data_IF_074946342452
#
_entry.id   IF_074946342452
#
_cell.length_a   1.000
_cell.length_b   1.000
_cell.length_c   1.000
_cell.angle_alpha   90.00
_cell.angle_beta   90.00
_cell.angle_gamma   90.00
#
_symmetry.space_group_name_H-M   'P 1'
#
loop_
_entity.id
_entity.type
_entity.pdbx_description
1 polymer ?
#
# COMPACT_ATOMS: atom_id res chain seq x y z
N UNK A 1 74.69 91.01 14.54
CA UNK A 1 75.34 89.85 13.71
C UNK A 1 74.78 89.29 14.44
N UNK A 2 73.23 88.71 13.65
CA UNK A 2 73.60 86.89 13.24
C UNK A 2 73.02 86.12 14.17
N UNK A 3 71.58 85.03 13.40
CA UNK A 3 70.67 85.03 11.87
C UNK A 3 69.55 84.27 12.73
N UNK A 4 68.32 84.55 12.26
CA UNK A 4 67.01 83.49 12.21
C UNK A 4 67.92 82.59 11.54
N UNK A 5 66.93 81.37 11.87
CA UNK A 5 66.47 80.15 11.20
C UNK A 5 65.23 79.66 11.99
N UNK A 6 63.88 80.24 12.13
CA UNK A 6 62.62 79.32 11.52
C UNK A 6 62.72 78.61 10.72
N UNK A 7 62.38 77.51 10.87
CA UNK A 7 61.90 76.38 9.59
C UNK A 7 60.76 75.46 10.09
N UNK A 8 59.56 75.44 9.60
CA UNK A 8 58.56 75.24 9.84
C UNK A 8 58.99 73.47 8.90
N UNK A 9 57.83 72.80 9.58
CA UNK A 9 57.70 71.43 9.05
C UNK A 9 55.81 71.17 9.88
N UNK A 10 55.08 71.32 8.59
CA UNK A 10 54.07 70.93 9.18
C UNK A 10 53.86 69.92 8.23
N UNK A 11 53.06 68.79 8.22
CA UNK A 11 52.81 67.50 7.44
C UNK A 11 53.24 66.23 7.46
N UNK A 12 52.85 65.57 7.77
CA UNK A 12 52.88 64.23 7.52
C UNK A 12 52.62 63.35 8.76
N UNK A 13 51.74 62.99 9.18
CA UNK A 13 51.51 61.95 10.12
C UNK A 13 50.10 61.37 10.48
N UNK A 14 49.22 60.96 9.25
CA UNK A 14 47.62 60.53 8.57
C UNK A 14 47.77 59.94 7.24
N UNK A 15 48.30 59.29 7.30
CA UNK A 15 48.34 57.83 6.53
C UNK A 15 49.21 56.84 6.70
N UNK A 16 48.62 55.68 7.55
CA UNK A 16 49.38 54.44 7.69
C UNK A 16 48.38 53.34 8.97
N UNK A 17 47.23 53.10 8.74
CA UNK A 17 46.41 52.13 9.94
C UNK A 17 45.03 52.09 8.96
N UNK A 18 45.16 52.20 7.31
CA UNK A 18 44.01 51.28 6.94
C UNK A 18 45.01 49.71 5.74
N UNK A 19 45.15 49.01 6.54
CA UNK A 19 45.72 48.04 6.62
C UNK A 19 45.86 46.26 7.31
N UNK A 20 44.68 46.84 7.89
CA UNK A 20 44.13 45.84 9.24
C UNK A 20 43.00 45.00 8.50
N UNK A 21 42.78 44.65 7.13
CA UNK A 21 41.87 44.31 6.85
C UNK A 21 41.86 43.22 5.53
N UNK A 22 42.97 43.03 5.51
CA UNK A 22 43.47 41.78 4.86
C UNK A 22 44.50 40.86 5.46
N UNK A 23 44.20 39.73 6.28
CA UNK A 23 44.81 38.58 6.97
C UNK A 23 44.05 37.87 7.76
N UNK A 24 43.01 37.55 7.39
CA UNK A 24 42.16 36.00 7.41
C UNK A 24 42.91 35.40 7.84
N UNK A 25 43.40 34.54 8.70
CA UNK A 25 44.71 33.91 8.64
C UNK A 25 44.45 32.64 7.84
N UNK A 26 45.49 32.12 6.85
CA UNK A 26 45.53 30.96 6.47
C UNK A 26 45.65 30.27 7.42
N UNK A 27 44.57 29.78 8.08
CA UNK A 27 44.84 28.78 9.29
C UNK A 27 45.22 27.56 8.96
N UNK A 28 45.86 27.22 9.06
CA UNK A 28 46.76 25.97 8.85
C UNK A 28 46.29 24.89 9.76
N UNK A 29 45.37 24.24 8.95
CA UNK A 29 44.29 23.54 9.66
C UNK A 29 45.26 22.52 10.23
N UNK A 30 45.18 22.18 11.63
CA UNK A 30 46.02 21.47 12.22
C UNK A 30 45.68 20.44 11.80
N UNK A 31 46.02 18.50 12.14
CA UNK A 31 45.88 17.77 11.69
C UNK A 31 44.45 17.12 12.76
N UNK A 32 44.83 18.03 14.15
CA UNK A 32 43.53 18.07 15.07
C UNK A 32 42.29 18.03 14.48
N UNK A 33 42.18 19.47 13.91
CA UNK A 33 40.93 19.83 13.65
C UNK A 33 40.27 18.67 12.84
N UNK A 34 40.87 18.53 12.03
CA UNK A 34 40.77 17.63 10.62
C UNK A 34 40.12 16.15 11.46
N UNK A 35 40.52 16.16 12.45
CA UNK A 35 40.43 14.73 13.40
C UNK A 35 39.41 14.77 13.79
N UNK A 36 39.22 16.10 14.83
CA UNK A 36 37.86 16.30 15.89
C UNK A 36 36.61 16.53 14.31
N UNK A 37 36.58 17.02 13.47
CA UNK A 37 35.61 17.33 12.43
C UNK A 37 35.38 15.84 12.26
N UNK A 38 36.28 15.04 11.78
CA UNK A 38 36.10 13.85 11.22
C UNK A 38 35.13 12.85 12.48
N UNK A 39 35.20 12.53 13.39
CA UNK A 39 35.20 12.32 14.85
C UNK A 39 33.62 12.94 14.41
N UNK A 40 33.50 14.19 14.29
CA UNK A 40 31.99 14.56 14.55
C UNK A 40 31.16 14.23 13.24
N UNK A 41 31.51 14.10 12.54
CA UNK A 41 31.04 13.50 11.49
C UNK A 41 30.30 11.87 11.94
N UNK A 42 31.20 11.09 12.01
CA UNK A 42 31.19 9.70 12.43
C UNK A 42 29.96 10.08 13.62
N UNK A 43 30.14 10.69 14.49
CA UNK A 43 29.32 10.89 15.79
C UNK A 43 27.78 10.57 15.42
N UNK A 44 27.75 12.22 14.77
CA UNK A 44 26.08 12.02 14.02
C UNK A 44 25.92 11.41 13.00
N UNK A 45 26.84 10.41 12.62
CA UNK A 45 26.27 9.39 11.35
C UNK A 45 25.77 8.01 12.47
N UNK A 46 26.51 7.73 13.41
CA UNK A 46 26.33 6.65 13.93
C UNK A 46 25.02 6.84 15.23
N UNK A 47 24.45 7.98 15.13
CA UNK A 47 23.57 8.85 15.83
C UNK A 47 22.49 8.46 15.03
N UNK A 48 22.08 8.69 13.95
CA UNK A 48 21.38 8.97 13.05
C UNK A 48 20.56 7.48 13.05
N UNK A 49 22.06 6.51 12.28
CA UNK A 49 22.26 4.88 12.37
C UNK A 49 20.51 4.53 13.84
N UNK A 50 21.41 4.94 14.53
CA UNK A 50 20.70 4.62 16.25
C UNK A 50 19.58 4.57 16.18
N UNK A 51 19.05 5.94 15.91
CA UNK A 51 17.47 6.12 15.81
C UNK A 51 16.70 6.13 15.57
N UNK A 52 16.82 5.66 13.87
CA UNK A 52 16.19 4.82 13.12
C UNK A 52 16.32 3.59 12.97
N UNK A 53 17.21 2.84 14.09
CA UNK A 53 16.69 1.33 14.56
C UNK A 53 15.95 1.42 15.44
N UNK A 54 16.21 2.56 16.43
CA UNK A 54 14.85 2.29 17.71
C UNK A 54 13.33 2.58 16.98
N UNK A 55 12.94 3.52 15.85
CA UNK A 55 11.85 3.71 15.31
C UNK A 55 11.35 2.23 14.66
N UNK A 56 12.17 1.70 13.89
CA UNK A 56 12.33 0.09 13.21
C UNK A 56 12.11 -0.76 14.29
N UNK A 57 12.23 -1.25 15.67
CA UNK A 57 12.24 -1.99 16.58
C UNK A 57 10.62 -1.97 16.79
N UNK A 58 10.18 -0.72 17.38
CA UNK A 58 8.90 -0.88 17.76
C UNK A 58 7.85 -0.54 16.48
N UNK A 59 8.07 -0.55 15.24
CA UNK A 59 7.05 -0.99 14.22
C UNK A 59 7.33 -2.52 14.06
N UNK A 60 8.02 -2.94 14.54
CA UNK A 60 8.32 -4.34 14.45
C UNK A 60 7.39 -5.53 15.68
N UNK A 61 7.93 -4.58 16.63
CA UNK A 61 6.96 -4.75 17.56
C UNK A 61 5.14 -5.09 17.45
N UNK A 62 4.77 -4.09 16.94
CA UNK A 62 3.48 -3.45 16.43
C UNK A 62 2.98 -4.46 15.34
N UNK A 63 3.65 -4.74 14.17
CA UNK A 63 3.37 -5.55 13.07
C UNK A 63 3.05 -6.84 13.68
N UNK A 64 4.05 -7.23 14.71
CA UNK A 64 3.75 -8.68 15.13
C UNK A 64 2.44 -8.80 15.98
N UNK A 65 2.39 -7.67 16.67
CA UNK A 65 0.97 -8.08 17.61
C UNK A 65 -0.02 -8.14 16.70
N UNK A 66 -0.21 -7.24 15.61
CA UNK A 66 -1.55 -7.18 14.98
C UNK A 66 -1.91 -8.36 13.65
N UNK A 67 -0.52 -8.77 13.72
CA UNK A 67 -0.04 -10.30 13.13
C UNK A 67 -0.66 -11.68 13.85
N UNK A 68 -0.66 -11.50 14.98
CA UNK A 68 -1.16 -12.65 16.07
C UNK A 68 -2.87 -12.35 16.36
N UNK A 69 -3.22 -10.78 16.65
CA UNK A 69 -4.51 -10.54 16.93
C UNK A 69 -4.98 -11.46 15.57
N UNK A 70 -5.38 -10.74 14.19
CA UNK A 70 -5.42 -11.10 13.03
C UNK A 70 -5.57 -12.70 12.57
N UNK A 71 -4.24 -13.32 13.14
CA UNK A 71 -4.25 -14.64 12.89
C UNK A 71 -5.05 -15.37 14.08
N UNK A 72 -5.67 -15.53 15.21
CA UNK A 72 -7.08 -15.31 16.02
C UNK A 72 -8.16 -15.11 15.72
N UNK A 73 -8.26 -14.16 15.26
CA UNK A 73 -9.48 -14.06 14.49
C UNK A 73 -10.04 -14.88 13.76
N UNK A 74 -9.03 -15.08 12.48
CA UNK A 74 -9.00 -16.24 11.60
C UNK A 74 -9.17 -17.61 12.00
N UNK A 75 -8.32 -18.22 13.13
CA UNK A 75 -8.47 -19.24 14.05
C UNK A 75 -9.91 -19.59 14.31
N UNK A 76 -10.42 -18.55 15.01
CA UNK A 76 -11.43 -18.33 15.44
C UNK A 76 -13.09 -18.24 14.66
N UNK A 77 -12.69 -17.42 13.45
CA UNK A 77 -13.90 -17.95 12.80
C UNK A 77 -13.83 -18.98 12.00
N UNK A 78 -12.40 -19.44 11.44
CA UNK A 78 -12.38 -21.12 10.99
C UNK A 78 -13.08 -22.26 11.73
N UNK A 79 -12.49 -22.16 13.57
CA UNK A 79 -13.14 -22.96 14.16
C UNK A 79 -14.94 -22.57 14.09
N UNK A 80 -15.31 -21.80 14.15
CA UNK A 80 -16.79 -21.83 14.13
C UNK A 80 -17.53 -22.41 13.16
N UNK A 81 -16.50 -22.04 11.83
CA UNK A 81 -17.36 -22.53 11.15
C UNK A 81 -17.30 -24.58 10.95
N UNK A 82 -16.09 -24.99 11.06
CA UNK A 82 -15.59 -26.60 11.20
C UNK A 82 -17.36 -26.93 12.29
N UNK A 83 -17.00 -26.63 13.25
CA UNK A 83 -17.84 -26.76 14.44
C UNK A 83 -19.67 -26.43 13.71
N UNK A 84 -19.87 -25.55 13.12
CA UNK A 84 -20.93 -25.58 12.33
C UNK A 84 -21.42 -26.72 11.22
N UNK A 85 -20.11 -27.22 10.74
CA UNK A 85 -20.39 -28.09 9.40
C UNK A 85 -20.61 -29.48 10.20
N UNK A 86 -19.78 -29.58 11.05
CA UNK A 86 -20.19 -30.89 12.18
C UNK A 86 -21.22 -30.61 12.59
N UNK A 87 -21.83 -29.62 12.67
CA UNK A 87 -23.24 -29.84 13.83
C UNK A 87 -24.34 -30.84 13.08
N UNK A 88 -25.14 -31.58 13.74
CA UNK A 88 -26.20 -32.37 13.52
C UNK A 88 -27.47 -31.40 12.45
N UNK A 89 -27.74 -30.15 12.75
CA UNK A 89 -28.45 -29.69 11.83
C UNK A 89 -27.89 -29.16 10.54
N UNK A 90 -26.41 -28.99 10.38
CA UNK A 90 -25.74 -28.67 8.79
C UNK A 90 -26.33 -30.04 8.08
N UNK A 91 -26.15 -31.11 8.75
CA UNK A 91 -26.55 -32.34 8.04
C UNK A 91 -27.88 -32.78 7.75
N UNK A 92 -28.77 -32.22 8.65
CA UNK A 92 -29.98 -32.16 8.08
C UNK A 92 -30.13 -31.61 7.42
N UNK A 93 -29.77 -30.24 6.94
CA UNK A 93 -30.24 -29.03 5.91
C UNK A 93 -29.28 -30.19 4.46
N UNK A 94 -28.50 -30.70 4.54
CA UNK A 94 -27.68 -31.20 3.28
C UNK A 94 -28.56 -32.38 3.47
N UNK A 95 -29.29 -33.28 4.24
CA UNK A 95 -30.04 -34.85 4.26
C UNK A 95 -31.37 -33.85 3.09
N UNK A 96 -32.16 -33.09 3.98
CA UNK A 96 -33.45 -32.17 3.35
C UNK A 96 -33.38 -31.60 1.85
N UNK A 97 -32.36 -30.94 1.68
CA UNK A 97 -32.40 -29.96 0.45
C UNK A 97 -31.47 -30.60 -0.62
N UNK A 98 -30.40 -31.48 -0.20
CA UNK A 98 -29.34 -32.21 -1.85
C UNK A 98 -30.08 -33.45 -1.48
N UNK A 99 -30.61 -34.37 -0.52
CA UNK A 99 -30.76 -35.77 -0.89
C UNK A 99 -32.27 -36.19 -1.00
N UNK A 100 -32.96 -34.88 -0.24
CA UNK A 100 -34.36 -35.32 -0.28
C UNK A 100 -34.77 -36.21 0.73
N UNK A 101 -33.78 -36.68 1.59
CA UNK A 101 -34.18 -37.51 2.58
C UNK A 101 -35.20 -36.19 3.87
N UNK A 102 -36.30 -36.92 4.35
CA UNK A 102 -36.96 -36.87 5.97
C UNK A 102 -36.81 -37.21 6.83
N UNK A 103 -36.99 -37.03 8.08
CA UNK A 103 -36.87 -37.32 9.65
C UNK A 103 -37.69 -38.50 9.24
N UNK A 104 -37.77 -39.80 10.10
CA UNK A 104 -38.93 -40.55 10.16
C UNK A 104 -40.15 -39.89 11.29
N UNK A 105 -41.18 -39.82 10.79
CA UNK A 105 -42.01 -38.96 11.49
C UNK A 105 -42.49 -37.78 10.35
N UNK A 106 -41.58 -37.03 9.64
CA UNK A 106 -41.82 -36.13 8.73
C UNK A 106 -43.14 -36.52 8.06
N UNK A 107 -44.01 -35.49 7.69
CA UNK A 107 -45.12 -35.98 6.50
C UNK A 107 -44.39 -35.26 4.94
N UNK A 108 -44.20 -36.22 4.12
CA UNK A 108 -43.70 -35.53 2.95
C UNK A 108 -44.24 -34.89 2.11
N UNK A 109 -44.38 -33.91 1.60
CA UNK A 109 -45.33 -33.28 0.65
C UNK A 109 -44.67 -33.16 -1.13
N UNK A 110 -45.13 -34.22 -1.39
CA UNK A 110 -44.90 -34.41 -2.95
C UNK A 110 -46.04 -33.11 -3.88
N UNK A 111 -45.27 -32.28 -4.54
CA UNK A 111 -46.82 -31.15 -4.79
C UNK A 111 -46.74 -31.91 -6.71
N UNK A 112 -47.80 -32.30 -6.50
CA UNK A 112 -48.27 -32.59 -7.63
C UNK A 112 -49.43 -31.34 -8.78
N UNK A 113 -48.23 -31.12 -9.44
CA UNK A 113 -48.75 -30.42 -10.11
C UNK A 113 -50.10 -31.10 -11.46
N UNK A 114 -50.99 -30.59 -11.56
CA UNK A 114 -51.98 -30.50 -12.03
C UNK A 114 -51.36 -30.93 -14.00
N UNK A 115 -51.21 -31.73 -14.59
CA UNK A 115 -50.64 -32.05 -16.15
C UNK A 115 -51.56 -30.40 -16.40
N UNK A 116 -51.03 -29.74 -16.76
CA UNK A 116 -51.17 -28.43 -18.16
C UNK A 116 -51.33 -29.76 -19.48
N UNK A 117 -52.68 -30.07 -19.03
CA UNK A 117 -53.17 -30.25 -20.53
C UNK A 117 -52.89 -29.19 -21.53
N UNK A 118 -51.40 -29.59 -22.24
CA UNK A 118 -50.85 -28.74 -23.68
C UNK A 118 -51.95 -29.17 -24.04
N UNK A 119 -53.42 -27.87 -24.42
CA UNK A 119 -53.93 -28.14 -25.24
C UNK A 119 -53.00 -27.81 -26.30
N UNK A 120 -52.68 -28.91 -27.38
CA UNK A 120 -52.16 -28.55 -28.49
C UNK A 120 -53.43 -27.49 -29.30
N UNK A 121 -53.45 -26.62 -29.47
CA UNK A 121 -53.94 -25.82 -30.19
C UNK A 121 -53.40 -25.80 -32.13
N UNK A 122 -54.39 -26.07 -32.89
CA UNK A 122 -53.15 -26.30 -34.24
C UNK A 122 -52.05 -26.19 -34.41
N UNK A 123 -50.80 -27.05 -34.27
CA UNK A 123 -50.21 -26.15 -34.58
C UNK A 123 -49.83 -26.07 -36.39
N UNK A 124 -50.32 -24.46 -36.34
CA UNK A 124 -49.83 -24.29 -37.42
C UNK A 124 -48.57 -24.53 -37.73
N UNK A 125 -48.09 -25.06 -38.98
CA UNK A 125 -46.66 -25.37 -39.01
C UNK A 125 -45.17 -24.33 -38.87
N UNK A 126 -44.78 -24.19 -38.07
CA UNK A 126 -43.63 -23.69 -37.66
C UNK A 126 -42.90 -24.08 -38.43
N UNK A 127 -42.72 -23.39 -39.64
CA UNK A 127 -41.17 -23.97 -40.88
C UNK A 127 -40.23 -23.60 -39.31
N UNK A 128 -39.24 -24.11 -39.39
CA UNK A 128 -38.02 -23.98 -38.30
C UNK A 128 -37.69 -22.95 -38.68
N UNK A 129 -37.87 -21.95 -38.14
CA UNK A 129 -36.72 -20.67 -38.72
C UNK A 129 -35.38 -21.25 -38.28
N UNK A 130 -35.04 -21.58 -39.32
CA UNK A 130 -33.37 -22.00 -39.32
C UNK A 130 -33.09 -20.02 -38.98
N UNK A 131 -32.97 -19.94 -37.73
CA UNK A 131 -32.38 -18.74 -36.90
C UNK A 131 -31.12 -18.62 -37.46
N UNK A 132 -31.30 -17.41 -38.76
CA UNK A 132 -29.89 -16.70 -39.84
C UNK A 132 -28.57 -16.94 -38.71
N UNK A 133 -27.62 -17.66 -39.17
CA UNK A 133 -26.62 -17.69 -38.30
C UNK A 133 -26.13 -16.11 -37.51
N UNK A 134 -26.89 -16.18 -36.46
CA UNK A 134 -26.48 -14.92 -35.53
C UNK A 134 -24.95 -14.72 -35.42
N UNK A 135 -24.69 -13.83 -35.89
CA UNK A 135 -23.30 -13.84 -36.05
C UNK A 135 -22.64 -13.75 -35.15
N UNK A 136 -20.88 -14.64 -35.28
CA UNK A 136 -20.34 -15.46 -33.86
C UNK A 136 -20.15 -14.38 -33.19
N UNK A 137 -20.70 -14.51 -31.37
CA UNK A 137 -20.20 -13.58 -30.52
C UNK A 137 -18.75 -12.97 -30.95
N UNK A 138 -17.72 -13.38 -31.00
CA UNK A 138 -16.84 -13.69 -31.30
C UNK A 138 -16.34 -12.34 -32.30
N UNK A 139 -16.67 -12.27 -33.20
CA UNK A 139 -16.71 -11.20 -34.27
C UNK A 139 -17.19 -9.55 -33.76
N UNK A 140 -18.22 -9.73 -33.12
CA UNK A 140 -18.65 -8.85 -32.39
C UNK A 140 -17.77 -7.87 -31.53
N UNK A 141 -16.87 -8.72 -30.91
CA UNK A 141 -15.74 -8.47 -29.94
C UNK A 141 -14.53 -7.77 -31.06
N UNK A 142 -14.60 -7.96 -31.69
CA UNK A 142 -13.56 -8.00 -32.95
C UNK A 142 -13.45 -6.74 -33.60
N UNK A 143 -14.85 -6.44 -33.89
CA UNK A 143 -15.34 -5.02 -34.29
C UNK A 143 -14.86 -4.16 -33.57
N UNK A 144 -15.28 -4.24 -32.18
CA UNK A 144 -15.18 -3.33 -31.08
C UNK A 144 -13.98 -2.77 -30.93
N UNK A 145 -12.95 -3.89 -31.07
CA UNK A 145 -11.41 -3.80 -30.98
C UNK A 145 -10.98 -2.85 -31.83
N UNK A 146 -10.97 -3.13 -33.07
CA UNK A 146 -10.52 -3.00 -34.33
C UNK A 146 -11.01 -1.75 -34.81
N UNK A 147 -11.81 -0.89 -34.18
CA UNK A 147 -12.31 0.61 -34.28
C UNK A 147 -13.06 0.33 -35.69
N UNK A 148 -14.47 -0.09 -35.40
CA UNK A 148 -15.67 0.25 -36.60
C UNK A 148 -15.49 1.29 -36.59
N UNK A 149 -16.12 1.79 -38.13
CA UNK A 149 -16.43 2.70 -38.76
C UNK A 149 -17.80 3.35 -38.50
#
# INVERSE_FOLDING_TARGET
>A
MSQRTRTRSAGDRRRSTLREMLIAGRRRMTPTTIILLVVSVLFVYNFVVQVVRQTQLEQYRDSIAQNVIRLRDQNAALTRSVTYFESRDYAESVAREQLGYARPGDTVMMPTFPEQLSTTAPVVPVTPTTTAPSEPNWLRWWNMLSGGK
#
